data_IF_744196249123
#
_entry.id   IF_744196249123
#
_cell.length_a   1.000
_cell.length_b   1.000
_cell.length_c   1.000
_cell.angle_alpha   90.00
_cell.angle_beta   90.00
_cell.angle_gamma   90.00
#
_symmetry.space_group_name_H-M   'P 1'
#
loop_
_entity.id
_entity.type
_entity.pdbx_description
1 polymer ?
#
# COMPACT_ATOMS: atom_id res chain seq x y z
N UNK A 1 -44.89 -32.40 -23.47
CA UNK A 1 -44.87 -30.75 -22.21
C UNK A 1 -43.44 -31.29 -21.30
N UNK A 2 -43.61 -32.52 -20.90
CA UNK A 2 -42.44 -32.80 -19.90
C UNK A 2 -41.24 -32.69 -20.54
N UNK A 3 -40.55 -32.78 -21.83
CA UNK A 3 -39.43 -32.52 -22.04
C UNK A 3 -38.68 -31.27 -22.20
N UNK A 4 -39.38 -30.64 -22.55
CA UNK A 4 -39.39 -29.20 -22.59
C UNK A 4 -39.06 -28.17 -21.90
N UNK A 5 -39.97 -28.79 -20.43
CA UNK A 5 -39.72 -28.27 -19.08
C UNK A 5 -38.32 -28.50 -18.46
N UNK A 6 -38.02 -30.23 -18.62
CA UNK A 6 -36.98 -30.62 -18.73
C UNK A 6 -35.61 -29.52 -18.73
N UNK A 7 -35.71 -29.48 -20.22
CA UNK A 7 -34.72 -28.97 -21.06
C UNK A 7 -33.95 -27.31 -20.30
N UNK A 8 -35.67 -26.50 -19.83
CA UNK A 8 -35.16 -25.43 -19.93
C UNK A 8 -35.24 -25.45 -18.50
N UNK A 9 -35.73 -26.14 -17.33
CA UNK A 9 -34.94 -26.16 -15.93
C UNK A 9 -33.54 -26.66 -15.79
N UNK A 10 -33.07 -27.05 -16.45
CA UNK A 10 -31.61 -27.78 -16.51
C UNK A 10 -31.21 -26.60 -17.44
N UNK A 11 -31.01 -26.00 -18.36
CA UNK A 11 -30.27 -24.56 -18.95
C UNK A 11 -30.64 -22.98 -17.98
N UNK A 12 -31.82 -23.20 -17.03
CA UNK A 12 -31.69 -21.85 -16.11
C UNK A 12 -30.73 -22.45 -14.59
N UNK A 13 -30.51 -24.06 -14.84
CA UNK A 13 -29.99 -23.96 -13.30
C UNK A 13 -27.94 -24.19 -13.99
N UNK A 14 -27.84 -24.43 -15.42
CA UNK A 14 -26.58 -23.93 -15.76
C UNK A 14 -26.03 -22.76 -15.40
N UNK A 15 -27.37 -22.07 -15.98
CA UNK A 15 -26.72 -20.19 -16.46
C UNK A 15 -26.45 -20.13 -14.69
N UNK A 16 -27.36 -20.62 -13.53
CA UNK A 16 -27.14 -19.89 -11.91
C UNK A 16 -25.95 -20.70 -11.50
N UNK A 17 -25.65 -21.71 -12.28
CA UNK A 17 -24.48 -22.74 -11.93
C UNK A 17 -23.12 -21.76 -12.17
N UNK A 18 -23.32 -21.22 -13.46
CA UNK A 18 -22.24 -20.55 -14.11
C UNK A 18 -22.29 -18.99 -13.69
N UNK A 19 -23.16 -17.98 -13.29
CA UNK A 19 -23.45 -16.75 -12.75
C UNK A 19 -22.76 -17.21 -11.27
N UNK A 20 -23.35 -17.92 -10.40
CA UNK A 20 -22.77 -18.65 -9.19
C UNK A 20 -21.26 -18.32 -8.71
N UNK A 21 -20.53 -19.19 -9.73
CA UNK A 21 -19.21 -18.93 -10.43
C UNK A 21 -18.46 -18.17 -10.54
N UNK A 22 -18.72 -17.23 -11.20
CA UNK A 22 -18.55 -15.65 -10.95
C UNK A 22 -18.44 -15.07 -10.02
N UNK A 23 -19.77 -14.80 -9.02
CA UNK A 23 -19.50 -14.22 -8.30
C UNK A 23 -18.82 -14.70 -6.88
N UNK A 24 -19.08 -15.95 -6.81
CA UNK A 24 -17.76 -16.79 -6.23
C UNK A 24 -16.61 -16.35 -6.25
N UNK A 25 -15.85 -16.51 -7.73
CA UNK A 25 -14.54 -15.90 -7.75
C UNK A 25 -13.99 -14.39 -7.70
N UNK A 26 -14.92 -13.53 -7.92
CA UNK A 26 -14.55 -12.28 -7.71
C UNK A 26 -15.11 -11.60 -5.77
N UNK A 27 -15.79 -12.54 -5.67
CA UNK A 27 -16.05 -12.67 -3.95
C UNK A 27 -14.83 -13.21 -3.24
N UNK A 28 -14.48 -14.26 -3.18
CA UNK A 28 -13.39 -15.08 -3.13
C UNK A 28 -11.88 -14.17 -3.00
N UNK A 29 -11.88 -13.39 -4.02
CA UNK A 29 -10.32 -12.61 -4.40
C UNK A 29 -10.62 -11.56 -2.89
N UNK A 30 -11.47 -10.80 -2.75
CA UNK A 30 -11.73 -9.79 -1.75
C UNK A 30 -11.93 -10.12 0.00
N UNK A 31 -12.04 -11.26 0.14
CA UNK A 31 -12.21 -11.87 1.28
C UNK A 31 -11.22 -12.86 1.15
N UNK A 32 -10.26 -13.31 0.59
CA UNK A 32 -8.79 -14.35 0.89
C UNK A 32 -7.20 -13.38 0.64
N UNK A 33 -7.34 -11.92 0.07
CA UNK A 33 -6.39 -11.16 -0.47
C UNK A 33 -5.46 -12.02 -0.76
N UNK A 34 -5.91 -12.68 -1.92
CA UNK A 34 -5.29 -14.04 -2.79
C UNK A 34 -4.28 -12.97 -3.82
N UNK A 35 -2.97 -12.66 -3.07
CA UNK A 35 -1.73 -12.93 -3.65
C UNK A 35 -1.65 -11.97 -5.28
N UNK A 36 -1.80 -10.88 -5.65
CA UNK A 36 -1.13 -10.53 -6.34
C UNK A 36 0.24 -10.04 -5.88
N UNK A 37 1.34 -10.71 -6.17
CA UNK A 37 2.64 -10.41 -6.10
C UNK A 37 2.91 -9.56 -5.10
N UNK A 38 2.95 -9.06 -3.93
CA UNK A 38 3.00 -7.65 -3.41
C UNK A 38 4.40 -6.70 -3.88
N UNK A 39 4.33 -6.11 -4.34
CA UNK A 39 5.50 -5.49 -4.68
C UNK A 39 6.42 -4.78 -3.60
N UNK A 40 7.51 -4.80 -3.94
CA UNK A 40 8.57 -4.63 -2.89
C UNK A 40 8.35 -3.11 -1.87
N UNK A 41 7.87 -2.50 -2.44
CA UNK A 41 7.24 -0.91 -2.42
C UNK A 41 5.90 -1.02 -1.47
N UNK A 42 5.39 -1.72 -1.85
CA UNK A 42 3.68 -2.48 -1.03
C UNK A 42 4.38 -3.00 0.41
N UNK A 43 4.80 -3.74 0.32
CA UNK A 43 5.42 -4.74 1.38
C UNK A 43 6.11 -3.50 2.50
N UNK A 44 7.12 -2.78 2.05
CA UNK A 44 7.54 -1.24 3.03
C UNK A 44 6.79 -0.58 3.55
N UNK A 45 6.08 -0.40 2.59
CA UNK A 45 5.28 0.75 2.84
C UNK A 45 3.76 0.37 4.02
N UNK A 46 3.38 -1.19 3.78
CA UNK A 46 2.93 -1.35 4.37
C UNK A 46 2.98 -1.69 6.03
N UNK A 47 4.02 -2.09 5.74
CA UNK A 47 4.71 -2.10 7.63
C UNK A 47 5.40 -0.67 7.97
N UNK A 48 5.65 0.27 6.74
CA UNK A 48 5.93 1.18 8.02
C UNK A 48 4.49 1.87 8.56
N UNK A 49 3.41 1.96 7.40
CA UNK A 49 1.91 2.36 8.18
C UNK A 49 1.08 1.46 9.30
N UNK A 50 2.21 0.13 9.59
CA UNK A 50 1.83 -0.36 10.44
C UNK A 50 2.12 0.02 11.66
N UNK A 51 3.44 0.45 11.59
CA UNK A 51 4.30 0.98 12.39
C UNK A 51 4.11 2.18 12.87
N UNK A 52 3.33 3.36 11.79
CA UNK A 52 2.68 4.59 12.04
C UNK A 52 4.40 5.39 11.70
N UNK A 53 4.81 4.66 11.00
CA UNK A 53 6.05 5.60 9.98
C UNK A 53 5.16 7.16 9.49
N UNK A 54 6.09 8.00 9.09
CA UNK A 54 5.84 9.42 9.27
C UNK A 54 6.64 10.03 8.22
N UNK A 55 6.38 10.48 7.01
CA UNK A 55 7.28 11.13 5.96
C UNK A 55 6.59 12.81 6.10
N UNK A 56 8.26 13.70 6.29
CA UNK A 56 7.69 15.00 6.64
C UNK A 56 8.29 15.44 4.70
N UNK A 57 7.77 16.73 4.11
CA UNK A 57 7.75 16.88 3.01
C UNK A 57 7.69 18.44 3.15
N UNK A 58 8.07 19.26 1.80
CA UNK A 58 7.88 19.99 0.96
C UNK A 58 7.13 20.44 -0.23
N UNK A 59 6.11 20.98 -0.89
CA UNK A 59 6.44 20.80 -2.34
C UNK A 59 6.61 21.37 -3.52
N UNK A 60 7.73 21.97 -2.46
CA UNK A 60 9.16 22.83 -3.33
C UNK A 60 9.98 22.00 -3.19
N UNK A 61 10.15 20.45 -2.91
CA UNK A 61 11.17 19.73 -2.41
C UNK A 61 11.54 18.73 -3.15
N UNK A 62 12.52 18.70 -4.40
CA UNK A 62 12.68 17.81 -5.15
C UNK A 62 13.38 16.56 -5.06
N UNK A 63 13.79 16.44 -3.62
CA UNK A 63 14.37 15.12 -3.34
C UNK A 63 12.87 14.63 -2.84
N UNK A 64 12.27 15.15 -2.35
CA UNK A 64 11.39 14.50 -1.64
C UNK A 64 9.84 14.26 -2.58
N UNK A 65 10.12 14.49 -3.78
CA UNK A 65 8.94 14.14 -4.75
C UNK A 65 9.98 13.26 -5.60
N UNK A 66 11.33 12.94 -5.81
CA UNK A 66 11.78 11.67 -5.23
C UNK A 66 11.68 10.78 -5.10
N UNK A 67 11.71 10.91 -3.40
CA UNK A 67 11.45 9.91 -2.53
C UNK A 67 9.41 8.76 -2.58
N UNK A 68 8.93 10.46 -3.25
CA UNK A 68 7.88 9.66 -3.26
C UNK A 68 7.51 8.74 -4.71
N UNK A 69 8.18 9.15 -5.79
CA UNK A 69 8.29 8.33 -6.56
C UNK A 69 9.10 6.80 -6.69
N UNK A 70 10.11 7.07 -5.81
CA UNK A 70 10.49 5.82 -5.51
C UNK A 70 9.31 4.29 -4.76
N UNK A 71 8.15 5.27 -3.83
CA UNK A 71 7.39 3.77 -3.73
C UNK A 71 6.38 3.94 -4.58
N UNK A 72 6.21 4.98 -5.65
CA UNK A 72 4.70 4.82 -6.27
C UNK A 72 3.71 5.32 -6.00
N UNK A 73 2.60 4.34 -6.33
CA UNK A 73 1.25 4.22 -5.37
C UNK A 73 1.28 3.76 -4.43
N UNK A 74 1.91 2.89 -3.46
CA UNK A 74 1.93 2.31 -2.03
C UNK A 74 2.81 3.81 -1.20
N UNK A 75 2.71 4.76 -1.94
CA UNK A 75 2.97 6.11 -0.69
C UNK A 75 2.04 6.29 -0.28
N UNK A 76 0.46 6.15 -1.13
CA UNK A 76 -0.46 6.32 -0.62
C UNK A 76 -0.84 5.97 0.93
N UNK A 77 -0.39 4.73 1.57
CA UNK A 77 -0.62 4.14 2.81
C UNK A 77 0.37 4.65 3.55
N UNK A 78 1.35 5.67 3.20
CA UNK A 78 2.33 6.44 3.95
C UNK A 78 1.41 7.67 4.42
N UNK A 79 1.78 8.11 5.87
CA UNK A 79 0.96 9.66 6.25
C UNK A 79 2.57 10.59 5.91
N UNK A 80 1.86 11.32 5.67
CA UNK A 80 2.64 12.81 4.88
C UNK A 80 2.41 13.63 5.15
N UNK A 81 3.36 14.45 5.97
CA UNK A 81 2.98 16.00 6.75
C UNK A 81 4.13 16.72 6.36
N UNK A 82 2.80 18.16 5.35
CA UNK A 82 3.49 18.99 4.79
C UNK A 82 4.31 20.14 6.01
N UNK A 83 5.77 20.21 5.63
CA UNK A 83 6.17 21.24 6.54
C UNK A 83 6.78 22.59 5.39
N UNK A 84 6.42 22.56 4.44
CA UNK A 84 6.33 23.55 3.72
C UNK A 84 5.71 24.62 3.60
N UNK A 85 4.14 24.68 4.13
CA UNK A 85 3.03 24.84 4.44
C UNK A 85 2.81 25.54 5.45
N UNK A 86 2.77 24.48 6.21
CA UNK A 86 2.52 24.59 7.86
C UNK A 86 3.62 23.96 8.96
N UNK A 87 4.67 25.18 8.64
CA UNK A 87 5.55 25.03 9.65
C UNK A 87 5.85 24.58 11.18
N UNK A 88 4.26 25.23 11.75
CA UNK A 88 3.94 24.63 12.89
C UNK A 88 3.53 23.01 12.78
N UNK A 89 3.47 22.65 12.13
CA UNK A 89 3.28 21.26 11.68
C UNK A 89 4.59 19.80 12.14
N UNK A 90 5.62 21.01 12.23
CA UNK A 90 6.96 20.57 12.00
C UNK A 90 7.90 20.53 13.07
N UNK A 91 7.29 21.14 14.28
CA UNK A 91 8.61 21.72 15.42
C UNK A 91 10.00 21.12 15.51
N UNK A 92 9.10 19.41 15.14
CA UNK A 92 11.18 18.92 15.97
C UNK A 92 11.71 18.30 14.54
N UNK A 93 11.41 18.77 13.14
CA UNK A 93 11.96 18.58 11.78
C UNK A 93 13.58 19.44 11.76
N UNK A 94 14.25 19.28 11.12
CA UNK A 94 15.43 19.74 11.43
C UNK A 94 15.44 20.38 9.73
N UNK A 95 15.26 19.25 8.92
CA UNK A 95 15.14 19.25 7.33
C UNK A 95 14.38 18.59 6.41
N UNK A 96 13.89 18.82 5.31
CA UNK A 96 13.19 17.98 4.55
C UNK A 96 13.92 17.13 3.29
N UNK A 97 13.89 16.48 2.60
CA UNK A 97 12.72 15.30 3.48
C UNK A 97 13.20 14.18 4.32
N UNK A 98 12.07 14.24 5.45
CA UNK A 98 12.64 13.40 6.54
C UNK A 98 11.90 12.24 6.89
N UNK A 99 12.46 11.13 7.68
CA UNK A 99 11.51 9.89 7.77
C UNK A 99 11.24 9.89 9.59
N UNK A 100 10.35 9.78 9.84
CA UNK A 100 9.89 9.28 11.23
C UNK A 100 9.61 7.87 11.12
N UNK A 101 10.64 7.34 11.80
CA UNK A 101 10.31 5.41 12.42
C UNK A 101 10.75 5.36 13.95
N UNK A 102 9.22 5.20 14.16
CA UNK A 102 9.19 4.53 15.50
C UNK A 102 9.80 3.27 15.47
N UNK A 103 10.24 2.46 16.18
CA UNK A 103 10.77 0.96 16.31
C UNK A 103 12.29 1.41 15.59
N UNK A 104 12.80 2.31 14.75
CA UNK A 104 14.61 2.48 14.28
C UNK A 104 15.13 2.74 15.54
N UNK A 105 16.51 2.69 15.25
CA UNK A 105 17.61 3.48 16.93
C UNK A 105 17.32 4.78 16.82
N UNK A 106 17.81 5.62 15.23
CA UNK A 106 17.48 6.70 15.10
C UNK A 106 16.35 6.93 14.14
N UNK A 107 15.53 7.86 15.50
CA UNK A 107 13.95 8.06 14.88
C UNK A 107 13.87 9.20 14.02
N UNK A 108 14.73 9.75 13.51
CA UNK A 108 14.05 10.76 12.26
C UNK A 108 15.77 10.71 11.62
N UNK A 109 15.32 9.86 9.93
CA UNK A 109 16.37 10.04 9.11
C UNK A 109 16.03 10.65 8.54
N UNK A 110 17.05 11.66 7.74
CA UNK A 110 16.82 13.02 6.49
C UNK A 110 17.63 12.60 5.59
N UNK A 111 16.88 13.48 4.46
CA UNK A 111 17.55 13.02 3.09
C UNK A 111 17.11 12.11 2.47
N UNK A 112 17.09 11.92 0.78
CA UNK A 112 16.40 10.73 0.00
C UNK A 112 17.26 9.81 0.25
N UNK A 113 16.25 8.71 0.62
CA UNK A 113 16.64 7.64 1.44
C UNK A 113 16.06 6.50 0.12
N UNK A 114 17.39 5.33 -0.30
CA UNK A 114 16.26 3.82 -1.04
C UNK A 114 15.68 3.32 -0.28
N UNK A 115 14.94 2.38 -0.88
CA UNK A 115 14.17 1.82 -0.39
C UNK A 115 14.82 0.59 0.38
N UNK A 116 15.79 0.12 0.27
CA UNK A 116 16.33 -0.84 0.92
C UNK A 116 16.92 -0.08 2.47
N UNK A 117 17.53 1.07 2.69
CA UNK A 117 18.11 2.16 3.44
C UNK A 117 16.56 2.34 4.27
N UNK A 118 15.49 2.31 3.73
CA UNK A 118 14.36 2.68 4.99
C UNK A 118 13.76 1.58 5.34
N UNK A 119 13.99 0.79 4.64
CA UNK A 119 13.66 -1.41 4.67
C UNK A 119 14.24 -1.48 6.04
N UNK A 120 15.88 -1.50 6.09
CA UNK A 120 16.54 -1.72 7.02
C UNK A 120 16.38 -0.89 8.47
N UNK A 121 15.95 0.48 8.18
CA UNK A 121 16.22 1.08 9.68
C UNK A 121 14.76 0.91 10.30
N UNK A 122 13.62 0.72 9.24
CA UNK A 122 12.43 0.18 9.96
C UNK A 122 11.98 -1.39 10.14
N UNK A 123 13.17 -2.10 9.78
CA UNK A 123 13.37 -3.79 10.37
C UNK A 123 12.20 -4.11 9.33
N UNK A 124 11.51 -3.78 8.09
CA UNK A 124 11.13 -3.85 7.22
C UNK A 124 11.43 -4.63 6.42
N UNK A 125 11.93 -6.05 6.36
CA UNK A 125 12.58 -7.15 5.89
C UNK A 125 12.30 -6.91 3.81
N UNK A 126 13.21 -6.63 3.34
CA UNK A 126 13.03 -6.48 1.85
C UNK A 126 13.40 -8.10 1.33
N UNK A 127 12.25 -8.67 1.39
CA UNK A 127 12.33 -10.09 1.15
C UNK A 127 12.49 -10.44 -0.15
N UNK A 128 13.68 -11.18 -0.49
CA UNK A 128 14.33 -11.18 -1.88
C UNK A 128 13.32 -12.57 -2.99
#
# INVERSE_FOLDING_TARGET
MEKRLQVMITFVFLILLVAGLYIFTNWFSIITGYFTGESQQERIANCLSEQGAEFYFSEYCADCEKQQKAFGKSFEQIIKVDCGNDKENCPNVREVPAWYIPNSEEKFHYGLLTLNEISESAGCEPRT
#
